data_IF_519723375450
#
_entry.id   IF_519723375450
#
_cell.length_a   1.000
_cell.length_b   1.000
_cell.length_c   1.000
_cell.angle_alpha   90.00
_cell.angle_beta   90.00
_cell.angle_gamma   90.00
#
_symmetry.space_group_name_H-M   'P 1'
#
loop_
_entity.id
_entity.type
_entity.pdbx_description
1 polymer ?
#
# COMPACT_ATOMS: atom_id res chain seq x y z
N UNK A 1 -9.64 -4.21 2.94
CA UNK A 1 -8.90 -4.03 1.49
C UNK A 1 -10.29 -3.52 0.28
N UNK A 2 -10.98 -4.88 0.40
CA UNK A 2 -11.84 -5.07 -0.62
C UNK A 2 -13.00 -4.15 -0.18
N UNK A 3 -13.38 -3.05 0.64
CA UNK A 3 -14.56 -2.35 0.37
C UNK A 3 -13.57 -0.79 -0.06
N UNK A 4 -12.42 -0.66 0.15
CA UNK A 4 -11.45 0.33 -1.01
C UNK A 4 -12.02 0.28 -2.10
N UNK A 5 -11.43 -0.96 -2.09
CA UNK A 5 -11.56 -1.30 -3.98
C UNK A 5 -12.66 -1.18 -4.71
N UNK A 6 -13.81 -1.07 -3.65
CA UNK A 6 -15.17 -0.75 -3.89
C UNK A 6 -15.35 0.75 -4.65
N UNK A 7 -14.72 1.49 -4.01
CA UNK A 7 -14.65 2.73 -4.29
C UNK A 7 -13.97 3.23 -5.79
N UNK A 8 -12.33 2.21 -6.23
CA UNK A 8 -12.24 2.04 -7.48
C UNK A 8 -13.00 1.81 -8.45
N UNK A 9 -12.22 1.89 -9.72
CA UNK A 9 -12.35 0.83 -10.85
C UNK A 9 -11.14 0.01 -11.19
N UNK A 10 -11.61 -0.85 -11.52
CA UNK A 10 -10.14 -1.96 -11.87
C UNK A 10 -9.15 -1.45 -12.33
N UNK A 11 -9.16 -0.48 -13.33
CA UNK A 11 -7.78 0.39 -13.83
C UNK A 11 -7.27 0.86 -12.64
N UNK A 12 -7.64 1.96 -11.82
CA UNK A 12 -7.36 2.25 -10.69
C UNK A 12 -6.69 1.42 -9.72
N UNK A 13 -7.55 0.03 -9.25
CA UNK A 13 -6.97 -1.29 -8.36
C UNK A 13 -5.60 -1.83 -9.36
N UNK A 14 -5.54 -1.63 -10.21
CA UNK A 14 -4.16 -2.65 -11.26
C UNK A 14 -3.16 -1.55 -11.27
N UNK A 15 -3.05 -0.39 -11.52
CA UNK A 15 -2.46 1.05 -11.29
C UNK A 15 -1.79 1.13 -9.90
N UNK A 16 -2.83 1.22 -8.74
CA UNK A 16 -2.50 1.22 -7.12
C UNK A 16 -1.80 -0.28 -7.17
N UNK A 17 -1.23 -1.35 -7.61
CA UNK A 17 -0.99 -2.68 -7.48
C UNK A 17 0.43 -2.75 -7.82
N UNK A 18 0.41 -2.17 -9.40
CA UNK A 18 1.98 -1.75 -9.86
C UNK A 18 2.67 -0.94 -9.11
N UNK A 19 1.98 0.73 -8.31
CA UNK A 19 3.06 1.19 -7.75
C UNK A 19 3.44 0.48 -6.47
N UNK A 20 2.33 -0.11 -5.99
CA UNK A 20 2.81 -1.03 -3.91
C UNK A 20 3.75 -1.64 -4.54
N UNK A 21 3.92 -2.31 -5.44
CA UNK A 21 5.37 -3.18 -6.06
C UNK A 21 6.54 -2.50 -5.99
N UNK A 22 6.73 -0.65 -6.13
CA UNK A 22 7.62 -0.09 -6.63
C UNK A 22 7.95 0.16 -4.67
N UNK A 23 6.90 0.95 -4.18
CA UNK A 23 6.90 1.41 -3.27
C UNK A 23 4.98 1.27 -1.77
N UNK A 24 5.64 0.54 -1.39
CA UNK A 24 4.32 0.03 -0.16
C UNK A 24 3.97 0.73 0.60
N UNK A 25 4.43 2.55 1.12
CA UNK A 25 4.97 3.10 1.99
C UNK A 25 4.86 4.85 0.79
N UNK A 26 4.08 4.78 0.31
CA UNK A 26 3.91 6.33 -0.52
C UNK A 26 3.64 7.23 0.52
N UNK A 27 4.43 8.59 0.43
CA UNK A 27 3.92 9.77 1.35
C UNK A 27 2.66 9.99 0.72
N UNK A 28 2.11 11.19 1.53
CA UNK A 28 1.18 12.09 1.14
C UNK A 28 1.25 12.77 -0.10
N UNK A 29 2.61 13.27 -0.49
CA UNK A 29 2.65 13.72 -1.77
C UNK A 29 2.54 12.63 -2.96
N UNK A 30 2.72 11.48 -2.90
CA UNK A 30 3.13 10.50 -3.69
C UNK A 30 1.50 10.00 -4.02
N UNK A 31 0.26 10.08 -3.13
CA UNK A 31 -0.71 9.89 -3.30
C UNK A 31 -1.91 11.31 -3.42
N UNK A 32 -1.08 12.24 -3.70
CA UNK A 32 -1.83 13.46 -4.53
C UNK A 32 -1.53 13.04 -5.66
N UNK A 33 -0.73 13.19 -6.06
CA UNK A 33 0.27 12.98 -7.73
C UNK A 33 -0.79 12.13 -8.28
N UNK A 34 -1.04 10.85 -7.70
CA UNK A 34 -1.66 9.83 -7.77
C UNK A 34 -3.56 10.27 -8.24
N UNK A 35 -4.30 11.01 -7.13
CA UNK A 35 -4.95 11.94 -7.74
C UNK A 35 -5.18 12.13 -8.46
N UNK A 36 -4.37 13.69 -8.33
CA UNK A 36 -4.04 14.29 -9.60
C UNK A 36 -4.61 13.97 -11.18
N UNK A 37 -3.38 12.87 -11.23
CA UNK A 37 -3.23 11.60 -12.35
C UNK A 37 -4.69 11.60 -12.89
N UNK A 38 -5.52 11.00 -11.88
CA UNK A 38 -6.83 10.41 -12.29
C UNK A 38 -7.91 11.94 -12.81
N UNK A 39 -7.49 12.99 -12.67
CA UNK A 39 -8.41 14.51 -12.62
C UNK A 39 -8.82 14.51 -12.09
N UNK A 40 -9.16 13.95 -10.60
CA UNK A 40 -9.97 14.06 -9.43
C UNK A 40 -8.69 14.86 -8.48
N UNK A 41 -8.84 15.99 -8.31
CA UNK A 41 -8.72 17.19 -7.52
C UNK A 41 -9.47 16.93 -6.63
N UNK A 42 -9.18 16.45 -5.45
CA UNK A 42 -10.19 16.10 -4.03
C UNK A 42 -9.21 15.30 -3.08
N UNK A 43 -9.05 16.45 -1.77
CA UNK A 43 -8.66 15.73 -0.53
C UNK A 43 -9.54 14.04 -0.29
N UNK A 44 -10.64 13.51 -0.76
CA UNK A 44 -11.29 12.65 -0.89
C UNK A 44 -10.30 11.32 -1.23
N UNK A 45 -9.88 11.96 -2.55
CA UNK A 45 -9.37 10.73 -3.26
C UNK A 45 -8.14 10.24 -2.83
N UNK A 46 -7.54 11.11 -2.39
CA UNK A 46 -5.97 11.37 -1.61
C UNK A 46 -6.12 10.56 -0.49
N UNK A 47 -6.98 10.46 0.13
CA UNK A 47 -7.57 9.51 1.58
C UNK A 47 -7.88 8.11 0.79
N UNK A 48 -8.44 8.07 -0.46
CA UNK A 48 -8.64 6.60 -0.72
C UNK A 48 -7.90 5.77 -0.93
N UNK A 49 -6.88 6.10 -1.80
CA UNK A 49 -5.19 6.36 -1.94
C UNK A 49 -4.54 5.44 -0.77
N UNK A 50 -4.41 6.77 -0.22
CA UNK A 50 -3.64 6.60 1.31
C UNK A 50 -4.04 5.08 2.16
N UNK A 51 -5.90 5.30 1.92
CA UNK A 51 -6.54 4.08 2.84
C UNK A 51 -6.18 3.01 1.93
N UNK A 52 -6.13 2.18 0.25
CA UNK A 52 -5.43 1.53 0.00
C UNK A 52 -4.10 0.90 0.05
N UNK A 53 -3.49 1.78 0.50
CA UNK A 53 -1.98 1.52 0.54
C UNK A 53 -1.72 0.74 1.78
N UNK A 54 -2.40 1.56 3.14
CA UNK A 54 -2.66 0.89 4.16
C UNK A 54 -3.03 -0.47 4.38
N UNK A 55 -4.66 -0.60 3.62
CA UNK A 55 -5.44 -1.70 3.75
C UNK A 55 -4.62 -2.83 3.05
N UNK A 56 -3.82 -2.67 1.99
CA UNK A 56 -2.53 -3.44 1.57
C UNK A 56 -2.10 -4.18 2.02
N UNK A 57 -1.15 -3.07 2.68
CA UNK A 57 -0.11 -3.49 3.66
C UNK A 57 -0.34 -4.88 5.33
N UNK A 58 -2.38 -4.09 5.65
CA UNK A 58 -2.37 -5.23 6.84
C UNK A 58 -2.92 -6.26 5.96
N UNK A 59 -3.73 -6.44 5.16
CA UNK A 59 -3.57 -7.67 3.96
C UNK A 59 -2.28 -8.30 3.83
N UNK A 60 -1.08 -7.82 3.90
CA UNK A 60 -0.05 -8.88 3.43
C UNK A 60 0.16 -10.06 4.75
N UNK A 61 0.49 -11.51 4.36
CA UNK A 61 0.74 -12.01 5.66
C UNK A 61 2.10 -11.83 6.45
N UNK A 62 1.97 -11.15 8.10
CA UNK A 62 2.90 -11.25 8.81
C UNK A 62 4.25 -12.03 8.37
N UNK A 63 5.40 -11.61 7.81
CA UNK A 63 6.69 -12.98 7.62
C UNK A 63 6.71 -12.82 9.10
N UNK A 64 6.81 -13.76 9.46
CA UNK A 64 7.44 -14.35 10.65
C UNK A 64 8.71 -13.88 10.60
N UNK A 65 9.32 -12.86 11.91
CA UNK A 65 10.70 -12.22 11.94
C UNK A 65 11.55 -14.03 12.38
N UNK A 66 12.31 -14.57 11.90
CA UNK A 66 12.97 -15.66 12.13
C UNK A 66 13.74 -15.21 13.45
N UNK A 67 13.47 -15.46 14.86
CA UNK A 67 14.71 -15.65 15.36
C UNK A 67 16.15 -15.75 15.18
N UNK A 68 16.98 -14.69 14.90
CA UNK A 68 18.44 -14.95 14.86
C UNK A 68 18.90 -15.87 16.00
N UNK A 69 18.76 -17.13 15.43
CA UNK A 69 19.16 -17.80 16.95
C UNK A 69 20.89 -18.16 16.81
N UNK A 70 21.11 -17.01 17.65
CA UNK A 70 22.64 -16.76 17.76
C UNK A 70 23.21 -18.22 17.43
N UNK A 71 24.16 -18.51 16.84
CA UNK A 71 25.14 -19.18 16.72
C UNK A 71 25.84 -19.94 18.19
N UNK A 72 25.20 -21.41 18.09
CA UNK A 72 25.55 -22.01 19.70
C UNK A 72 26.93 -21.24 20.35
N UNK A 73 27.08 -20.50 21.11
CA UNK A 73 28.10 -20.06 22.20
C UNK A 73 28.15 -21.85 22.59
N UNK A 74 28.60 -22.37 21.65
CA UNK A 74 29.12 -23.95 22.82
C UNK A 74 30.91 -24.46 22.35
N UNK A 75 31.34 -24.43 23.72
CA UNK A 75 32.70 -24.97 23.35
C UNK A 75 34.10 -23.92 23.51
#
# INVERSE_FOLDING_TARGET
LAEVEKKLNDEQVQYLRHCYVINKHPGLAKAKEIAEQWNVAGFYFTSIVMRWFYARRMSEPMVPIRRFEAPNAAA
#
